data_IF_759957223014
#
_entry.id   IF_759957223014
#
_cell.length_a   1.000
_cell.length_b   1.000
_cell.length_c   1.000
_cell.angle_alpha   90.00
_cell.angle_beta   90.00
_cell.angle_gamma   90.00
#
_symmetry.space_group_name_H-M   'P 1'
#
loop_
_entity.id
_entity.type
_entity.pdbx_description
1 polymer ?
#
# COMPACT_ATOMS: atom_id res chain seq x y z
N UNK A 1 6.49 17.43 -8.81
CA UNK A 1 5.17 17.87 -9.44
C UNK A 1 4.64 19.01 -9.13
N UNK A 2 3.89 19.44 -8.80
CA UNK A 2 4.40 20.81 -9.94
C UNK A 2 4.92 21.52 -8.97
N UNK A 3 5.81 22.39 -9.38
CA UNK A 3 6.85 22.88 -8.16
C UNK A 3 6.00 23.94 -7.54
N UNK A 4 5.10 24.71 -8.17
CA UNK A 4 4.60 26.10 -7.93
C UNK A 4 2.92 25.80 -7.04
N UNK A 5 2.94 24.33 -6.85
CA UNK A 5 1.98 24.28 -6.00
C UNK A 5 1.92 23.96 -4.33
N UNK A 6 3.70 24.33 -3.68
CA UNK A 6 4.09 23.99 -2.65
C UNK A 6 3.01 24.11 -1.33
N UNK A 7 3.18 25.08 -1.40
CA UNK A 7 2.36 25.67 0.03
C UNK A 7 0.82 26.27 0.03
N UNK A 8 0.27 25.60 -1.03
CA UNK A 8 -1.10 25.46 -1.33
C UNK A 8 -1.47 24.21 -1.38
N UNK A 9 -0.98 22.94 -1.49
CA UNK A 9 -0.78 21.75 -1.18
C UNK A 9 -1.88 21.64 -0.18
N UNK A 10 -2.85 20.09 0.19
CA UNK A 10 -3.93 19.68 1.51
C UNK A 10 -2.28 19.24 2.09
N UNK A 11 -2.50 18.81 3.08
CA UNK A 11 -1.65 17.81 4.30
C UNK A 11 -1.55 16.09 3.48
N UNK A 12 -3.04 16.10 3.26
CA UNK A 12 -3.05 14.69 2.67
C UNK A 12 -2.71 14.79 1.32
N UNK A 13 -2.09 16.00 0.39
CA UNK A 13 -1.06 15.24 -1.09
C UNK A 13 -0.03 14.45 -0.87
N UNK A 14 0.31 14.27 -2.09
CA UNK A 14 1.42 12.96 -2.16
C UNK A 14 2.16 13.91 -3.46
N UNK A 15 3.22 13.39 -3.05
CA UNK A 15 3.91 13.40 -4.39
C UNK A 15 4.25 12.08 -5.23
N UNK A 16 4.14 12.40 -6.85
CA UNK A 16 4.42 11.58 -7.92
C UNK A 16 5.58 10.58 -7.77
N UNK A 17 5.79 9.22 -7.43
CA UNK A 17 7.00 8.52 -6.98
C UNK A 17 7.05 8.57 -9.00
N UNK A 18 8.20 9.11 -9.59
CA UNK A 18 8.70 8.12 -10.86
C UNK A 18 9.69 7.35 -10.92
N UNK A 19 8.52 6.35 -11.17
CA UNK A 19 10.23 5.03 -11.36
C UNK A 19 9.34 3.79 -11.75
N UNK A 20 9.97 2.78 -11.66
CA UNK A 20 9.16 1.41 -11.93
C UNK A 20 9.42 0.34 -11.16
N UNK A 21 9.24 -0.96 -10.86
CA UNK A 21 9.71 -1.91 -10.85
C UNK A 21 8.94 -3.53 -11.96
N UNK A 22 10.16 -4.16 -12.41
CA UNK A 22 9.47 -5.04 -12.79
C UNK A 22 10.23 -6.45 -12.16
N UNK A 23 9.30 -7.91 -11.74
CA UNK A 23 9.37 -8.57 -11.09
C UNK A 23 9.00 -10.10 -12.72
N UNK A 24 9.84 -11.14 -12.25
CA UNK A 24 9.75 -12.62 -13.04
C UNK A 24 9.29 -13.38 -11.99
N UNK A 25 7.90 -13.61 -12.65
CA UNK A 25 7.31 -14.93 -11.36
C UNK A 25 7.59 -16.61 -12.01
N UNK A 26 8.52 -17.14 -11.52
CA UNK A 26 8.50 -18.58 -12.05
C UNK A 26 7.49 -19.71 -11.45
N UNK A 27 7.78 -20.85 -11.54
CA UNK A 27 7.71 -22.02 -10.89
C UNK A 27 7.96 -22.66 -9.94
N UNK A 28 7.98 -23.20 -9.00
CA UNK A 28 8.12 -23.39 -7.70
C UNK A 28 9.31 -24.42 -8.17
N UNK A 29 10.23 -24.31 -6.88
CA UNK A 29 11.70 -25.00 -7.21
C UNK A 29 12.81 -24.13 -8.25
N UNK A 30 12.44 -23.24 -8.85
CA UNK A 30 13.57 -22.50 -9.18
C UNK A 30 14.08 -21.47 -8.55
N UNK A 31 15.68 -21.31 -8.49
CA UNK A 31 16.29 -20.38 -7.40
C UNK A 31 15.65 -19.14 -7.67
N UNK A 32 14.79 -18.16 -6.59
CA UNK A 32 14.00 -17.19 -6.62
C UNK A 32 14.75 -16.15 -5.51
N UNK A 33 14.25 -15.01 -5.61
CA UNK A 33 14.10 -13.96 -4.36
C UNK A 33 13.23 -14.35 -3.15
N UNK A 34 11.86 -14.91 -3.64
CA UNK A 34 11.21 -14.91 -2.61
C UNK A 34 10.27 -16.00 -3.20
N UNK A 35 9.42 -16.24 -2.56
CA UNK A 35 8.60 -17.66 -2.74
C UNK A 35 6.77 -16.87 -2.53
N UNK A 36 5.75 -16.95 -3.72
CA UNK A 36 4.54 -16.49 -2.98
C UNK A 36 3.88 -17.29 -2.85
N UNK A 37 2.87 -17.47 -1.47
CA UNK A 37 2.36 -18.67 -0.60
C UNK A 37 0.75 -18.49 -0.77
N UNK A 38 0.51 -17.03 -0.76
CA UNK A 38 -1.15 -17.14 -0.60
C UNK A 38 -1.34 -15.44 -1.64
N UNK A 39 -2.49 -15.46 -2.54
CA UNK A 39 -3.31 -14.40 -2.92
C UNK A 39 -4.50 -14.43 -2.23
N UNK A 40 -4.85 -12.93 -1.88
CA UNK A 40 -6.15 -12.40 -1.96
C UNK A 40 -7.09 -11.21 -2.73
N UNK A 41 -7.92 -12.10 -3.42
CA UNK A 41 -8.33 -11.05 -4.17
C UNK A 41 -9.38 -9.67 -3.41
N UNK A 42 -8.64 -8.66 -4.11
CA UNK A 42 -9.24 -7.17 -3.41
C UNK A 42 -10.98 -7.29 -4.06
N UNK A 43 -11.51 -6.32 -3.35
CA UNK A 43 -12.98 -6.06 -3.13
C UNK A 43 -13.15 -4.21 -3.61
N UNK A 44 -13.21 -3.93 -4.61
CA UNK A 44 -13.47 -2.25 -5.18
C UNK A 44 -14.58 -1.92 -4.43
N UNK A 45 -14.17 -0.88 -3.13
CA UNK A 45 -14.66 -0.16 -1.95
C UNK A 45 -15.40 1.30 -2.43
N UNK A 46 -16.49 1.48 -2.62
CA UNK A 46 -16.83 3.12 -2.37
C UNK A 46 -17.34 3.62 -1.27
N UNK A 47 -16.32 4.77 -0.84
CA UNK A 47 -17.42 5.15 0.41
C UNK A 47 -17.77 6.53 -0.02
N UNK A 48 -17.98 6.94 -1.41
CA UNK A 48 -18.63 8.44 -1.59
C UNK A 48 -17.32 9.52 -1.88
N UNK A 49 -16.08 9.03 -1.79
CA UNK A 49 -14.98 10.04 -1.30
C UNK A 49 -14.93 10.65 -3.01
N UNK A 50 -14.67 11.94 -3.03
CA UNK A 50 -14.98 12.99 -4.04
C UNK A 50 -13.52 13.68 -4.06
N UNK A 51 -12.46 13.95 -3.19
CA UNK A 51 -11.61 14.46 -3.07
C UNK A 51 -10.53 14.23 -4.01
N UNK A 52 -10.00 14.32 -4.98
CA UNK A 52 -8.78 13.52 -5.88
C UNK A 52 -7.44 14.00 -4.68
N UNK A 53 -7.23 15.26 -3.95
CA UNK A 53 -6.10 15.07 -3.46
C UNK A 53 -6.16 14.45 -1.75
N UNK A 54 -7.08 13.72 -1.47
CA UNK A 54 -7.14 12.76 -0.23
C UNK A 54 -7.07 11.42 -1.15
N UNK A 55 -6.44 10.92 -1.74
CA UNK A 55 -6.70 9.51 -1.78
C UNK A 55 -6.77 8.53 -1.08
N UNK A 56 -5.63 8.84 -0.20
CA UNK A 56 -5.39 7.74 1.02
C UNK A 56 -6.86 7.51 1.78
N UNK A 57 -7.67 8.60 2.31
CA UNK A 57 -8.88 8.54 2.22
C UNK A 57 -9.83 7.76 1.39
N UNK A 58 -9.86 7.40 0.03
CA UNK A 58 -10.54 6.67 -0.63
C UNK A 58 -9.69 5.18 -0.78
N UNK A 59 -8.70 4.65 -0.69
CA UNK A 59 -8.43 3.62 -0.91
C UNK A 59 -8.17 2.60 0.94
N UNK A 60 -7.74 3.30 1.66
CA UNK A 60 -7.56 2.88 3.01
C UNK A 60 -8.61 1.91 3.59
N UNK A 61 -10.24 2.12 3.13
CA UNK A 61 -11.09 0.92 3.02
C UNK A 61 -10.86 -0.19 2.48
N UNK A 62 -10.47 0.06 1.31
CA UNK A 62 -10.21 -1.39 0.38
C UNK A 62 -8.71 -2.40 0.72
N UNK A 63 -7.97 -1.26 0.99
CA UNK A 63 -6.44 -1.84 2.17
C UNK A 63 -6.87 -2.79 3.39
N UNK A 64 -7.92 -2.36 4.21
CA UNK A 64 -8.66 -3.14 5.45
C UNK A 64 -9.21 -4.02 5.46
N UNK A 65 -10.07 -4.24 4.14
CA UNK A 65 -11.10 -5.33 3.92
C UNK A 65 -10.53 -6.49 3.27
N UNK A 66 -9.13 -5.87 2.83
CA UNK A 66 -7.99 -6.81 1.73
C UNK A 66 -7.62 -7.60 3.07
N UNK A 67 -6.77 -6.82 4.34
CA UNK A 67 -5.67 -7.56 5.06
C UNK A 67 -7.28 -8.00 5.99
N UNK A 68 -8.11 -7.68 6.36
CA UNK A 68 -9.62 -8.47 7.17
C UNK A 68 -9.66 -9.97 6.39
N UNK A 69 -9.63 -9.54 5.15
CA UNK A 69 -9.87 -10.99 4.73
C UNK A 69 -9.01 -12.24 4.14
N UNK A 70 -7.83 -11.35 3.63
CA UNK A 70 -6.57 -12.41 4.06
C UNK A 70 -5.94 -13.07 5.68
N UNK A 71 -6.68 -12.22 6.78
CA UNK A 71 -6.21 -12.94 7.98
C UNK A 71 -7.30 -13.91 8.35
N UNK A 72 -8.76 -13.85 7.84
CA UNK A 72 -9.99 -14.51 7.97
C UNK A 72 -9.40 -16.09 7.33
N UNK A 73 -9.29 -15.88 5.81
CA UNK A 73 -9.51 -16.87 4.67
C UNK A 73 -8.07 -17.88 5.11
N UNK A 74 -6.90 -17.24 5.96
CA UNK A 74 -5.55 -17.98 6.14
C UNK A 74 -5.86 -18.19 7.41
N UNK A 75 -7.13 -18.13 8.49
CA UNK A 75 -6.99 -18.66 9.79
C UNK A 75 -5.98 -17.85 10.83
N UNK A 76 -5.28 -16.83 10.17
CA UNK A 76 -4.26 -16.46 11.14
C UNK A 76 -5.26 -14.55 11.76
N UNK A 77 -3.86 -14.01 12.53
CA UNK A 77 -3.86 -12.84 13.03
C UNK A 77 -2.44 -11.59 12.85
N UNK A 78 -2.47 -10.64 12.99
CA UNK A 78 -1.30 -9.41 12.50
C UNK A 78 -0.08 -10.28 12.71
N UNK A 79 0.25 -10.62 13.95
CA UNK A 79 1.17 -11.20 14.51
C UNK A 79 2.23 -12.47 13.47
N UNK A 80 1.24 -12.75 13.10
CA UNK A 80 1.73 -14.38 11.74
C UNK A 80 2.72 -13.18 10.38
N UNK A 81 2.35 -12.18 10.22
CA UNK A 81 3.70 -11.42 9.60
C UNK A 81 4.68 -10.71 10.65
N UNK A 82 5.54 -10.42 9.76
CA UNK A 82 6.82 -9.89 9.83
C UNK A 82 6.19 -8.08 9.98
N UNK A 83 5.79 -8.06 8.63
CA UNK A 83 5.13 -6.67 7.91
C UNK A 83 3.53 -6.70 6.99
N UNK A 84 3.23 -6.02 7.32
CA UNK A 84 1.79 -5.84 6.93
C UNK A 84 2.50 -4.13 5.49
N UNK A 85 2.48 -4.95 4.73
CA UNK A 85 3.01 -3.56 4.12
C UNK A 85 1.84 -2.51 2.65
N UNK A 86 1.27 -1.85 2.75
CA UNK A 86 0.45 -1.23 1.55
C UNK A 86 1.36 -0.52 0.92
N UNK A 87 0.51 -0.10 -0.13
CA UNK A 87 1.07 0.63 -1.81
C UNK A 87 1.86 2.37 -1.71
N UNK A 88 0.58 3.24 -1.49
CA UNK A 88 0.58 4.50 -1.17
C UNK A 88 -0.50 5.37 -0.86
N UNK A 89 -0.74 4.22 0.41
CA UNK A 89 -1.78 5.25 1.50
C UNK A 89 -1.41 6.54 1.68
N UNK A 90 -0.42 6.65 2.28
CA UNK A 90 0.23 7.76 2.48
C UNK A 90 0.14 7.73 3.93
N UNK A 91 0.44 9.46 4.58
CA UNK A 91 0.29 8.96 6.31
C UNK A 91 -1.32 9.13 6.38
N UNK A 92 -2.21 10.20 6.02
CA UNK A 92 -3.31 10.67 6.34
C UNK A 92 -3.96 8.65 5.78
N UNK A 93 -3.58 8.02 4.96
CA UNK A 93 -4.58 6.77 4.39
C UNK A 93 -3.65 5.89 5.25
N UNK A 94 -2.94 5.77 6.02
CA UNK A 94 -2.02 5.17 6.90
C UNK A 94 -2.82 4.93 8.47
N UNK A 95 -3.18 6.22 8.73
CA UNK A 95 -3.86 6.75 9.98
C UNK A 95 -5.44 5.93 9.82
N UNK A 96 -5.97 6.52 8.78
CA UNK A 96 -7.20 5.61 8.33
C UNK A 96 -7.22 4.42 8.72
N UNK A 97 -6.55 3.71 8.19
CA UNK A 97 -6.24 2.35 8.04
C UNK A 97 -5.71 1.27 9.39
N UNK A 98 -5.36 2.33 10.27
CA UNK A 98 -4.65 2.04 11.66
C UNK A 98 -5.85 2.05 12.84
N UNK A 99 -6.63 3.37 12.21
CA UNK A 99 -8.10 3.17 13.43
C UNK A 99 -9.33 2.50 12.98
N UNK A 100 -9.37 1.97 11.19
CA UNK A 100 -10.03 1.07 10.88
C UNK A 100 -9.92 -0.23 11.76
N UNK A 101 -8.20 -0.76 11.92
CA UNK A 101 -8.17 -2.24 12.39
C UNK A 101 -8.17 -2.32 14.14
N UNK A 102 -8.10 -0.76 14.21
CA UNK A 102 -8.36 -0.84 15.93
C UNK A 102 -9.61 -1.04 16.38
N UNK A 103 -10.63 -0.39 15.67
CA UNK A 103 -11.86 -0.48 16.12
C UNK A 103 -12.49 -2.07 15.66
N UNK A 104 -11.80 -2.87 15.28
CA UNK A 104 -12.08 -4.53 14.92
C UNK A 104 -11.04 -5.34 16.22
N UNK A 105 -10.22 -4.60 16.96
CA UNK A 105 -9.64 -5.52 18.02
C UNK A 105 -8.03 -5.59 17.75
N UNK A 106 -7.89 -5.53 16.24
CA UNK A 106 -6.77 -5.21 15.87
C UNK A 106 -6.00 -4.83 15.64
N UNK A 107 -4.88 -4.64 16.22
CA UNK A 107 -3.09 -3.43 15.88
C UNK A 107 -2.09 -3.71 14.83
N UNK A 108 -1.81 -2.95 14.12
CA UNK A 108 -1.02 -2.86 13.22
C UNK A 108 0.35 -2.12 13.41
N UNK A 109 0.45 -1.19 14.53
CA UNK A 109 1.20 -0.27 14.39
C UNK A 109 2.31 -0.55 14.53
N UNK A 110 3.26 -1.87 14.82
CA UNK A 110 4.28 -2.24 14.77
C UNK A 110 4.73 -3.21 13.68
N UNK A 111 3.87 -3.36 12.97
CA UNK A 111 4.03 -3.93 12.23
C UNK A 111 3.75 -3.35 10.61
N UNK A 112 2.90 -2.45 10.38
CA UNK A 112 2.86 -1.83 9.37
C UNK A 112 3.92 -0.87 8.66
N UNK A 113 4.11 -0.79 7.44
CA UNK A 113 4.49 -0.09 6.34
C UNK A 113 3.65 0.50 5.10
N UNK A 114 4.01 1.41 5.18
CA UNK A 114 3.60 2.28 3.66
C UNK A 114 4.54 2.50 2.72
N UNK A 115 4.36 2.25 1.35
CA UNK A 115 5.57 2.09 0.38
C UNK A 115 5.54 3.74 -0.04
N UNK A 116 4.38 4.37 -0.20
CA UNK A 116 4.30 5.74 -0.38
C UNK A 116 5.22 6.47 0.77
N UNK A 117 4.92 6.21 2.31
CA UNK A 117 5.78 7.26 2.95
C UNK A 117 7.06 6.66 3.44
N UNK A 118 7.17 5.65 3.49
CA UNK A 118 9.53 4.92 3.20
C UNK A 118 10.06 5.73 2.20
N UNK A 119 8.95 6.10 1.22
CA UNK A 119 9.95 6.09 -0.48
C UNK A 119 10.69 7.51 -0.19
N UNK A 120 10.26 8.53 0.40
CA UNK A 120 10.98 9.64 0.73
C UNK A 120 11.26 10.02 2.08
N UNK A 121 12.30 10.68 2.02
CA UNK A 121 12.45 11.59 3.17
C UNK A 121 11.45 12.76 4.28
N UNK A 122 11.18 12.55 5.40
CA UNK A 122 9.99 13.72 5.78
C UNK A 122 11.02 14.45 6.03
N UNK A 123 12.49 14.58 6.68
CA UNK A 123 13.28 15.06 7.38
C UNK A 123 13.87 15.90 5.71
N UNK A 124 14.33 15.98 4.93
CA UNK A 124 14.89 16.08 3.98
C UNK A 124 13.74 16.72 2.25
N UNK A 125 12.74 16.37 2.43
CA UNK A 125 11.84 16.40 1.52
C UNK A 125 10.52 16.96 2.01
N UNK A 126 9.77 18.08 1.55
CA UNK A 126 8.63 18.27 1.57
C UNK A 126 7.47 17.74 0.72
N UNK A 127 7.89 16.26 1.29
CA UNK A 127 6.40 15.69 0.50
C UNK A 127 4.94 15.35 1.06
N UNK A 128 5.00 16.31 1.97
CA UNK A 128 3.34 16.17 3.11
C UNK A 128 2.96 14.60 3.48
N UNK A 129 1.94 14.13 3.05
CA UNK A 129 1.68 12.75 2.98
C UNK A 129 2.27 11.48 2.92
N UNK A 130 3.54 12.16 1.44
CA UNK A 130 4.75 10.91 1.20
C UNK A 130 4.08 10.86 -0.27
N UNK A 131 5.01 9.56 -0.85
CA UNK A 131 4.64 9.33 -1.97
C UNK A 131 3.63 8.68 -2.58
N UNK A 132 3.18 8.85 -3.97
CA UNK A 132 2.04 7.98 -4.66
C UNK A 132 1.94 7.91 -6.11
N UNK A 133 1.45 7.15 -6.55
CA UNK A 133 1.45 7.20 -8.07
C UNK A 133 1.39 5.83 -8.67
N UNK A 134 1.48 4.96 -9.30
CA UNK A 134 1.34 3.79 -10.33
C UNK A 134 2.95 3.03 -10.21
N UNK A 135 3.92 3.58 -10.19
CA UNK A 135 5.21 3.24 -9.93
C UNK A 135 5.78 2.62 -8.08
N UNK A 136 4.91 3.58 -7.29
CA UNK A 136 5.31 3.47 -5.92
C UNK A 136 5.78 2.11 -5.63
N UNK A 137 4.77 1.18 -5.08
CA UNK A 137 4.58 -0.13 -4.88
C UNK A 137 6.03 -0.95 -5.53
N UNK A 138 5.58 -0.59 -6.81
CA UNK A 138 6.79 -1.27 -7.71
C UNK A 138 8.37 -1.28 -7.35
N UNK A 139 8.27 0.66 -6.78
CA UNK A 139 9.82 0.38 -6.76
C UNK A 139 10.00 -0.08 -5.29
N UNK A 140 9.40 0.57 -4.30
CA UNK A 140 9.40 -0.31 -2.66
C UNK A 140 9.85 -1.21 -2.88
N UNK A 141 9.13 -2.51 -3.67
CA UNK A 141 8.83 -3.76 -3.84
C UNK A 141 10.28 -4.72 -4.07
N UNK A 142 10.58 -3.76 -5.20
CA UNK A 142 12.10 -4.40 -5.81
C UNK A 142 13.16 -3.77 -4.77
N UNK A 143 13.68 -2.98 -4.85
CA UNK A 143 14.58 -1.80 -3.88
C UNK A 143 14.82 -2.00 -2.37
N UNK A 144 13.87 -2.24 -1.95
CA UNK A 144 13.25 -2.23 -0.55
C UNK A 144 12.92 -3.95 0.20
N UNK A 145 11.99 -4.06 -0.15
CA UNK A 145 10.86 -5.30 0.37
C UNK A 145 11.46 -6.51 -0.02
N UNK A 146 12.09 -6.85 -1.41
CA UNK A 146 12.18 -8.30 -1.78
C UNK A 146 13.88 -8.32 -1.22
N UNK A 147 14.36 -7.60 -0.90
CA UNK A 147 16.10 -7.47 -0.88
C UNK A 147 16.09 -7.84 0.64
N UNK A 148 14.98 -7.31 1.59
CA UNK A 148 14.74 -8.00 2.92
C UNK A 148 14.69 -9.04 3.25
N UNK A 149 13.67 -9.49 2.27
CA UNK A 149 12.47 -11.01 2.25
C UNK A 149 14.13 -12.17 2.13
N UNK A 150 14.96 -11.50 0.92
CA UNK A 150 15.94 -12.21 0.62
C UNK A 150 17.10 -12.83 1.89
N UNK A 151 17.25 -11.34 2.40
CA UNK A 151 18.43 -11.43 3.42
C UNK A 151 17.42 -11.92 4.64
N UNK A 152 16.52 -12.87 4.56
CA UNK A 152 15.71 -13.07 6.32
C UNK A 152 15.81 -12.41 7.45
N UNK A 153 15.81 -11.16 6.58
CA UNK A 153 14.71 -10.23 7.95
C UNK A 153 13.86 -9.99 8.04
N UNK A 154 12.88 -10.47 6.88
CA UNK A 154 11.62 -10.57 7.07
C UNK A 154 11.24 -11.75 6.43
N UNK A 155 10.73 -12.95 7.09
CA UNK A 155 10.38 -14.09 6.76
C UNK A 155 9.11 -14.34 6.14
N UNK A 156 8.04 -13.36 6.05
CA UNK A 156 6.11 -13.05 6.12
C UNK A 156 5.98 -11.90 6.32
N UNK A 157 5.92 -11.16 4.75
CA UNK A 157 5.17 -10.04 4.43
C UNK A 157 3.67 -10.35 3.78
N UNK A 158 2.76 -9.44 4.43
CA UNK A 158 1.58 -9.43 3.60
C UNK A 158 1.89 -8.51 2.46
N UNK A 159 1.92 -8.15 1.45
CA UNK A 159 2.07 -7.04 0.64
C UNK A 159 0.70 -6.51 -0.07
N UNK A 160 0.33 -5.90 0.16
CA UNK A 160 -1.05 -4.60 -0.08
C UNK A 160 -1.05 -3.86 -1.01
N UNK A 161 -0.59 -3.77 -2.45
CA UNK A 161 -0.68 -2.41 -2.82
C UNK A 161 -1.81 -2.13 -3.27
N UNK A 162 -2.07 -0.66 -3.37
CA UNK A 162 -3.55 0.14 -3.42
C UNK A 162 -3.56 0.49 -4.65
N UNK A 163 -4.81 1.05 -4.72
CA UNK A 163 -5.22 1.59 -5.87
C UNK A 163 -6.78 2.46 -5.97
N UNK A 164 -6.61 3.55 -6.56
CA UNK A 164 -7.74 3.98 -6.82
C UNK A 164 -8.39 5.05 -7.98
N UNK A 165 -9.69 4.63 -8.70
CA UNK A 165 -10.57 5.07 -9.58
C UNK A 165 -10.61 6.25 -10.05
N UNK A 166 -9.72 7.13 -10.13
CA UNK A 166 -9.83 8.44 -10.78
C UNK A 166 -9.64 8.66 -12.01
N UNK A 167 -10.51 9.36 -13.00
CA UNK A 167 -10.21 9.88 -14.19
C UNK A 167 -10.37 11.14 -14.25
N UNK A 168 -9.89 11.98 -15.30
CA UNK A 168 -10.18 12.75 -15.97
C UNK A 168 -12.05 13.29 -16.35
N UNK A 169 -12.31 12.28 -16.53
CA UNK A 169 -13.91 12.15 -17.12
C UNK A 169 -14.82 12.52 -15.68
N UNK A 170 -14.06 10.65 -14.90
CA UNK A 170 -15.30 10.66 -13.76
C UNK A 170 -15.07 11.85 -12.85
N UNK A 171 -13.66 12.92 -12.45
CA UNK A 171 -13.70 13.45 -11.54
C UNK A 171 -14.54 14.89 -12.27
N UNK A 172 -14.70 15.12 -13.48
CA UNK A 172 -15.47 16.28 -14.39
C UNK A 172 -16.87 15.93 -14.37
N UNK A 173 -17.34 14.49 -13.93
CA UNK A 173 -18.54 14.36 -14.46
C UNK A 173 -18.64 14.36 -12.23
N UNK A 174 -17.99 14.89 -11.20
CA UNK A 174 -18.35 14.88 -10.14
C UNK A 174 -18.59 13.30 -9.21
N UNK A 175 -18.08 12.07 -10.09
CA UNK A 175 -18.03 11.13 -9.41
C UNK A 175 -17.49 10.24 -8.28
N UNK A 176 -17.67 9.88 -7.38
CA UNK A 176 -16.74 8.99 -6.58
C UNK A 176 -15.60 8.71 -7.19
N UNK A 177 -15.12 8.28 -5.88
CA UNK A 177 -13.52 7.55 -5.91
C UNK A 177 -13.26 6.03 -5.55
N UNK A 178 -14.16 5.17 -5.43
CA UNK A 178 -13.50 4.18 -5.28
C UNK A 178 -11.97 3.46 -4.81
N UNK A 179 -11.78 2.69 -4.10
CA UNK A 179 -10.84 1.88 -3.66
C UNK A 179 -10.43 0.53 -3.79
N UNK A 180 -9.35 0.18 -4.21
CA UNK A 180 -9.39 -1.40 -4.51
C UNK A 180 -7.72 -1.58 -3.72
N UNK A 181 -7.61 -2.87 -3.22
CA UNK A 181 -6.35 -3.24 -2.72
C UNK A 181 -6.71 -4.65 -2.83
N UNK A 182 -5.11 -5.69 -3.55
CA UNK A 182 -4.79 -6.67 -4.00
C UNK A 182 -3.96 -7.00 -2.19
N UNK A 183 -3.91 -8.66 -2.21
CA UNK A 183 -3.15 -9.04 -0.94
C UNK A 183 -2.24 -10.24 -1.80
N UNK A 184 -1.08 -9.93 -1.51
CA UNK A 184 0.24 -11.10 -2.12
C UNK A 184 0.77 -11.23 -0.94
N UNK A 185 0.70 -12.50 -0.32
CA UNK A 185 1.44 -13.11 0.99
C UNK A 185 3.24 -13.61 0.29
N UNK A 186 4.50 -13.17 0.92
CA UNK A 186 5.73 -13.20 0.02
C UNK A 186 6.64 -13.73 0.92
N UNK A 187 6.96 -14.66 0.61
CA UNK A 187 7.73 -15.53 2.14
C UNK A 187 9.63 -15.70 1.63
N UNK A 188 10.21 -15.42 2.47
CA UNK A 188 11.34 -15.85 2.47
C UNK A 188 11.59 -17.28 1.83
N UNK A 189 12.80 -17.57 0.90
CA UNK A 189 13.12 -18.72 0.45
C UNK A 189 14.52 -19.99 1.89
N UNK A 190 13.45 -20.72 2.19
CA UNK A 190 14.94 -21.83 3.20
C UNK A 190 16.11 -21.90 2.15
#
# INVERSE_FOLDING_TARGET
>A
FPLGYGNQRPLSATWTVTGCGAVVIGKEGQSGLAKITAFTAGKAIDIGARDSMNMGAAMAPAAFHTIEQNLEDLGTDETWYDRIITGDLGEVGTQILLDLMEKKGRSLKERHMDCGVEIYSKETQDTHAGGSGCGCSAVTLCAAILPKIREGIWKRVLFVPTGALLSTVSYNEGQTIPGIAHGVVIEHLE
#
